data_IF_558036759368
#
_entry.id   IF_558036759368
#
_cell.length_a   1.000
_cell.length_b   1.000
_cell.length_c   1.000
_cell.angle_alpha   90.00
_cell.angle_beta   90.00
_cell.angle_gamma   90.00
#
_symmetry.space_group_name_H-M   'P 1'
#
loop_
_entity.id
_entity.type
_entity.pdbx_description
1 polymer ?
#
# COMPACT_ATOMS: atom_id res chain seq x y z
N UNK A 1 20.31 -24.89 9.92
CA UNK A 1 20.38 -23.81 9.41
C UNK A 1 19.10 -22.97 8.39
N UNK A 2 18.70 -24.07 8.09
CA UNK A 2 16.92 -23.58 6.95
C UNK A 2 15.72 -23.16 7.49
N UNK A 3 15.18 -23.27 9.04
CA UNK A 3 14.20 -22.47 9.66
C UNK A 3 14.61 -20.81 9.65
N UNK A 4 15.34 -20.64 9.92
CA UNK A 4 15.64 -18.96 10.30
C UNK A 4 15.45 -18.28 8.49
N UNK A 5 16.11 -18.89 8.11
CA UNK A 5 16.19 -17.96 6.57
C UNK A 5 14.53 -18.29 5.93
N UNK A 6 14.26 -19.57 6.12
CA UNK A 6 12.59 -19.24 5.38
C UNK A 6 11.52 -18.27 6.02
N UNK A 7 12.14 -18.27 7.67
CA UNK A 7 11.04 -17.28 8.44
C UNK A 7 11.10 -15.78 7.83
N UNK A 8 12.59 -15.16 7.67
CA UNK A 8 12.75 -13.74 7.21
C UNK A 8 12.44 -13.92 6.14
N UNK A 9 12.55 -14.95 5.03
CA UNK A 9 11.90 -14.69 3.46
C UNK A 9 10.29 -14.24 3.74
N UNK A 10 9.71 -15.17 4.55
CA UNK A 10 8.03 -14.97 4.48
C UNK A 10 8.00 -13.61 5.00
N UNK A 11 8.78 -12.86 6.03
CA UNK A 11 8.72 -11.55 6.54
C UNK A 11 8.52 -10.39 5.34
N UNK A 12 9.64 -10.69 4.70
CA UNK A 12 9.94 -10.14 3.13
C UNK A 12 8.67 -10.13 2.51
N UNK A 13 8.75 -11.46 2.08
CA UNK A 13 7.09 -11.42 1.12
C UNK A 13 6.11 -10.87 1.74
N UNK A 14 5.72 -10.79 2.86
CA UNK A 14 4.55 -10.04 3.76
C UNK A 14 4.95 -8.33 3.57
N UNK A 15 5.94 -8.15 3.79
CA UNK A 15 6.03 -6.53 3.73
C UNK A 15 5.88 -6.00 2.33
N UNK A 16 6.52 -6.62 0.95
CA UNK A 16 6.48 -6.29 -0.09
C UNK A 16 5.14 -6.57 -0.84
N UNK A 17 4.19 -7.39 -0.22
CA UNK A 17 3.25 -7.57 -1.12
C UNK A 17 1.84 -6.39 -0.06
N UNK A 18 2.03 -6.54 0.97
CA UNK A 18 1.67 -5.35 1.62
C UNK A 18 1.74 -3.83 0.83
N UNK A 19 3.22 -3.44 0.89
CA UNK A 19 3.49 -2.55 0.17
C UNK A 19 2.82 -2.39 -1.15
N UNK A 20 2.60 -3.37 -1.87
CA UNK A 20 2.67 -2.91 -3.11
C UNK A 20 0.72 -2.77 -3.33
N UNK A 21 -0.17 -3.61 -2.43
CA UNK A 21 -1.31 -3.04 -2.02
C UNK A 21 -1.50 -2.12 -1.63
N UNK A 22 -1.08 -1.65 -0.40
CA UNK A 22 -1.12 -0.42 0.17
C UNK A 22 -1.13 0.81 -0.88
N UNK A 23 0.23 0.63 -1.66
CA UNK A 23 0.46 1.83 -2.38
C UNK A 23 -0.47 1.77 -3.82
N UNK A 24 -0.77 0.83 -4.16
CA UNK A 24 -1.76 0.38 -5.60
C UNK A 24 -0.87 1.26 -6.58
N UNK A 25 0.06 1.35 -6.96
CA UNK A 25 1.04 1.82 -7.99
C UNK A 25 2.39 0.83 -8.32
N UNK A 26 2.29 1.81 -9.51
CA UNK A 26 3.58 0.47 -10.16
C UNK A 26 4.89 0.87 -9.90
N UNK A 27 5.58 -0.34 -9.68
CA UNK A 27 7.15 0.20 -9.21
C UNK A 27 7.97 -0.73 -9.98
N UNK A 28 9.60 0.01 -9.86
CA UNK A 28 10.59 -1.20 -10.13
C UNK A 28 10.99 -1.63 -9.15
N UNK A 29 12.25 -2.33 -8.94
CA UNK A 29 12.36 -3.91 -7.96
C UNK A 29 13.67 -2.19 -7.22
N UNK A 30 13.82 -1.58 -8.07
CA UNK A 30 14.83 -0.44 -7.63
C UNK A 30 14.03 1.08 -6.68
N UNK A 31 12.97 1.04 -7.16
CA UNK A 31 12.22 1.85 -6.54
C UNK A 31 11.71 1.16 -5.07
N UNK A 32 10.74 -0.19 -5.15
CA UNK A 32 10.49 -0.91 -3.80
C UNK A 32 11.55 -0.96 -2.82
N UNK A 33 12.90 -0.93 -3.74
CA UNK A 33 14.06 -1.29 -2.23
C UNK A 33 14.22 -0.06 -1.77
N UNK A 34 14.59 0.75 -2.33
CA UNK A 34 14.47 2.33 -2.16
C UNK A 34 13.62 3.23 -0.66
N UNK A 35 12.24 2.46 -1.24
CA UNK A 35 11.04 3.33 -0.42
C UNK A 35 11.06 2.04 1.15
N UNK A 36 11.59 1.03 0.68
CA UNK A 36 11.65 0.10 1.94
C UNK A 36 13.27 -0.22 2.92
N UNK A 37 13.71 0.54 2.29
CA UNK A 37 15.24 0.26 2.77
C UNK A 37 15.04 0.28 4.14
N UNK A 38 14.85 1.92 4.50
CA UNK A 38 14.64 2.35 6.02
C UNK A 38 14.02 2.08 6.61
N UNK A 39 13.06 1.90 6.83
CA UNK A 39 11.79 1.24 7.29
C UNK A 39 12.33 -0.14 8.05
N UNK A 40 12.33 -1.07 7.16
CA UNK A 40 12.66 -2.25 7.08
C UNK A 40 13.95 -3.13 7.19
N UNK A 41 14.91 -2.16 6.16
CA UNK A 41 16.54 -2.60 6.42
C UNK A 41 16.18 -3.96 5.26
N UNK A 42 15.48 -4.17 4.29
CA UNK A 42 15.85 -4.93 3.38
C UNK A 42 16.81 -4.96 2.41
N UNK A 43 17.62 -6.14 2.37
CA UNK A 43 18.90 -6.07 1.31
C UNK A 43 18.46 -6.16 -0.38
N UNK A 44 18.58 -5.44 -0.74
CA UNK A 44 18.80 -4.53 -2.55
C UNK A 44 18.00 -6.43 -2.99
N UNK A 45 19.02 -7.74 -2.25
CA UNK A 45 18.94 -8.94 -3.65
C UNK A 45 17.90 -9.55 -2.70
N UNK A 46 17.57 -8.71 -1.78
CA UNK A 46 16.21 -9.65 -1.08
C UNK A 46 14.92 -9.12 -2.01
N UNK A 47 14.71 -8.01 -2.35
CA UNK A 47 13.81 -7.56 -2.56
C UNK A 47 13.84 -7.94 -3.81
N UNK A 48 14.62 -8.15 -4.86
CA UNK A 48 14.48 -8.27 -6.40
C UNK A 48 13.77 -9.79 -6.16
N UNK A 49 14.84 -10.91 -5.25
CA UNK A 49 14.60 -12.01 -5.56
C UNK A 49 13.34 -12.25 -4.96
N UNK A 50 12.15 -11.60 -3.79
CA UNK A 50 11.11 -12.02 -3.37
C UNK A 50 9.98 -11.24 -4.65
N UNK A 51 10.09 -10.06 -5.14
CA UNK A 51 9.77 -9.51 -5.96
C UNK A 51 9.36 -10.67 -7.27
N UNK A 52 10.08 -11.26 -7.62
CA UNK A 52 10.17 -12.04 -8.71
C UNK A 52 9.45 -13.38 -8.03
N UNK A 53 9.51 -14.13 -7.21
CA UNK A 53 8.92 -14.89 -6.31
C UNK A 53 7.66 -14.59 -6.32
N UNK A 54 7.19 -13.44 -5.84
CA UNK A 54 5.82 -13.20 -5.58
C UNK A 54 4.97 -13.10 -7.15
N UNK A 55 5.84 -12.55 -8.08
CA UNK A 55 5.24 -12.66 -9.48
C UNK A 55 4.69 -13.95 -9.81
N UNK A 56 5.99 -14.46 -9.77
CA UNK A 56 5.61 -16.29 -10.13
C UNK A 56 4.72 -16.70 -9.30
N UNK A 57 4.65 -16.39 -8.04
CA UNK A 57 3.35 -17.17 -7.67
C UNK A 57 1.85 -16.69 -7.34
N UNK A 58 1.73 -15.92 -8.54
CA UNK A 58 0.62 -14.83 -8.83
C UNK A 58 0.14 -13.86 -7.84
N UNK A 59 0.96 -13.89 -6.82
CA UNK A 59 0.56 -12.69 -6.00
C UNK A 59 0.63 -11.68 -6.44
N UNK A 60 1.60 -10.86 -7.05
CA UNK A 60 1.69 -9.12 -7.33
C UNK A 60 1.32 -9.71 -9.16
N UNK A 61 1.18 -8.75 -9.90
CA UNK A 61 2.00 -8.82 -11.49
C UNK A 61 3.01 -8.14 -11.56
N UNK A 62 3.66 -8.40 -13.16
CA UNK A 62 5.08 -7.59 -13.31
C UNK A 62 5.27 -8.02 -15.03
N UNK A 63 5.40 -6.86 -15.37
CA UNK A 63 5.24 -6.57 -16.78
C UNK A 63 7.13 -6.16 -17.51
N UNK A 64 7.42 -6.35 -18.19
CA UNK A 64 8.69 -5.98 -18.92
C UNK A 64 8.22 -4.33 -19.89
N UNK A 65 9.45 -3.03 -19.44
CA UNK A 65 9.20 -2.15 -19.88
C UNK A 65 10.67 -2.01 -20.33
N UNK A 66 11.03 -1.71 -21.63
CA UNK A 66 12.42 -2.74 -22.11
C UNK A 66 13.45 -3.30 -21.43
N UNK A 67 14.30 -2.61 -20.56
CA UNK A 67 15.01 -3.37 -19.68
C UNK A 67 14.67 -4.04 -18.62
N UNK A 68 13.36 -2.99 -18.19
CA UNK A 68 13.25 -3.49 -16.78
C UNK A 68 12.02 -3.70 -16.44
N UNK A 69 11.86 -4.52 -15.23
CA UNK A 69 10.37 -5.29 -14.69
C UNK A 69 10.00 -4.28 -13.59
N UNK A 70 8.85 -4.30 -14.01
CA UNK A 70 7.92 -3.37 -12.99
C UNK A 70 6.71 -3.96 -12.08
N UNK A 71 6.62 -4.44 -11.03
CA UNK A 71 6.05 -4.77 -10.51
C UNK A 71 4.65 -4.56 -9.62
N UNK A 72 3.39 -4.63 -9.32
CA UNK A 72 2.07 -4.02 -8.98
C UNK A 72 1.24 -4.46 -8.73
N UNK A 73 0.40 -4.59 -7.75
CA UNK A 73 -0.83 -5.35 -6.82
C UNK A 73 -1.98 -5.86 -8.07
N UNK A 74 -2.02 -7.07 -8.23
CA UNK A 74 -3.05 -7.66 -9.02
C UNK A 74 -4.78 -6.88 -9.04
N UNK A 75 -4.64 -6.59 -10.02
CA UNK A 75 -6.44 -5.58 -9.77
C UNK A 75 -7.24 -6.46 -9.94
N UNK A 76 -7.31 -7.75 -10.26
CA UNK A 76 -8.16 -8.91 -10.20
C UNK A 76 -8.72 -9.49 -8.76
N UNK A 77 -7.79 -8.80 -8.11
CA UNK A 77 -8.01 -9.43 -6.56
C UNK A 77 -9.29 -8.18 -5.35
N UNK A 78 -9.50 -7.13 -6.15
CA UNK A 78 -10.46 -6.09 -5.91
C UNK A 78 -11.60 -6.30 -6.67
N UNK A 79 -12.69 -6.08 -5.85
CA UNK A 79 -13.86 -5.83 -6.31
C UNK A 79 -14.44 -5.12 -7.23
N UNK A 80 -14.89 -5.32 -8.37
CA UNK A 80 -15.26 -3.83 -8.85
C UNK A 80 -16.44 -3.27 -8.43
N UNK A 81 -16.08 -2.23 -8.50
CA UNK A 81 -17.61 -1.53 -7.57
C UNK A 81 -18.70 -0.62 -8.92
N UNK A 82 -19.84 -1.19 -8.80
CA UNK A 82 -20.89 -0.57 -9.47
C UNK A 82 -21.13 0.89 -9.47
N UNK A 83 -21.16 1.73 -10.58
CA UNK A 83 -21.69 3.45 -10.69
C UNK A 83 -22.29 3.58 -9.64
N UNK A 84 -23.66 2.91 -8.89
CA UNK A 84 -24.23 3.26 -7.85
C UNK A 84 -23.96 3.61 -6.77
N UNK A 85 -23.42 2.26 -6.82
CA UNK A 85 -22.39 1.96 -5.16
C UNK A 85 -21.14 3.16 -5.38
N UNK A 86 -20.53 3.60 -6.41
CA UNK A 86 -19.71 4.62 -6.19
C UNK A 86 -20.63 6.35 -5.73
N UNK A 87 -21.96 6.17 -6.33
CA UNK A 87 -22.36 7.42 -6.08
C UNK A 87 -22.76 7.12 -4.35
N UNK A 88 -23.21 6.17 -4.05
CA UNK A 88 -23.48 5.85 -2.42
C UNK A 88 -22.05 6.36 -1.48
N UNK A 89 -21.17 6.18 -2.32
CA UNK A 89 -19.73 6.16 -1.34
C UNK A 89 -19.21 7.52 -1.29
N UNK A 90 -19.73 8.16 -2.55
CA UNK A 90 -18.94 9.75 -3.02
C UNK A 90 -20.64 10.78 -1.96
N UNK A 91 -21.71 10.40 -1.82
CA UNK A 91 -22.61 10.78 -0.82
C UNK A 91 -21.94 10.35 0.52
N UNK A 92 -21.85 9.21 0.90
CA UNK A 92 -20.78 9.07 2.54
C UNK A 92 -19.58 10.00 2.42
N UNK A 93 -18.51 10.56 1.82
CA UNK A 93 -17.29 11.24 0.87
C UNK A 93 -18.06 12.71 1.94
N UNK A 94 -18.99 12.99 1.21
CA UNK A 94 -19.53 14.32 1.33
C UNK A 94 -19.80 14.87 2.90
N UNK A 95 -20.91 13.45 3.14
CA UNK A 95 -21.50 13.18 4.98
C UNK A 95 -20.12 13.45 5.67
N UNK A 96 -19.43 12.59 5.40
CA UNK A 96 -18.03 12.74 6.57
C UNK A 96 -17.22 13.64 6.70
N UNK A 97 -17.20 14.25 5.21
CA UNK A 97 -16.23 15.32 5.46
C UNK A 97 -16.62 16.73 6.19
N UNK A 98 -18.17 16.75 5.99
CA UNK A 98 -19.01 17.82 6.51
C UNK A 98 -18.94 17.93 7.98
N UNK A 99 -18.91 16.68 8.74
CA UNK A 99 -18.96 16.01 9.75
C UNK A 99 -17.50 16.27 10.50
N UNK A 100 -16.42 15.97 10.08
CA UNK A 100 -15.00 16.46 10.57
C UNK A 100 -15.03 17.79 11.06
N UNK A 101 -15.30 18.54 9.57
CA UNK A 101 -15.19 20.31 9.39
C UNK A 101 -15.79 20.59 10.64
N UNK A 102 -17.13 20.50 10.75
CA UNK A 102 -18.14 20.76 11.94
C UNK A 102 -17.38 20.34 13.28
N UNK A 103 -16.86 19.14 13.53
CA UNK A 103 -16.57 18.69 14.70
C UNK A 103 -14.76 19.80 14.88
N UNK A 104 -14.27 19.27 14.13
CA UNK A 104 -12.58 20.49 14.00
C UNK A 104 -13.36 21.86 14.61
N UNK A 105 -14.46 22.63 14.17
CA UNK A 105 -15.00 23.90 14.35
C UNK A 105 -15.61 23.86 16.13
N UNK A 106 -15.89 22.78 16.01
CA UNK A 106 -16.43 22.80 17.98
C UNK A 106 -14.98 22.96 18.53
N UNK A 107 -14.07 21.71 18.13
CA UNK A 107 -12.94 21.57 19.06
C UNK A 107 -12.10 23.05 19.34
N UNK A 108 -11.95 23.40 18.06
CA UNK A 108 -11.21 25.12 18.00
C UNK A 108 -12.03 26.27 18.52
N UNK A 109 -13.41 25.83 19.32
CA UNK A 109 -14.25 27.30 19.48
C UNK A 109 -14.40 26.60 21.42
N UNK A 110 -13.96 25.50 21.50
CA UNK A 110 -13.59 24.79 22.89
C UNK A 110 -12.35 25.20 23.39
N UNK A 111 -11.31 25.18 23.16
CA UNK A 111 -10.08 25.46 22.69
C UNK A 111 -9.96 26.98 23.13
N UNK A 112 -10.52 27.90 22.32
CA UNK A 112 -10.10 29.18 22.10
C UNK A 112 -10.91 30.07 23.62
N UNK A 113 -12.11 29.32 24.06
CA UNK A 113 -12.82 30.01 25.36
C UNK A 113 -12.01 29.19 26.48
N UNK A 114 -11.21 27.97 26.64
CA UNK A 114 -10.48 27.55 27.48
C UNK A 114 -9.31 27.88 28.01
N UNK A 115 -9.01 29.33 27.17
CA UNK A 115 -7.42 29.88 27.37
C UNK A 115 -8.21 31.45 27.37
N UNK A 116 -9.20 32.03 27.81
CA UNK A 116 -9.38 33.07 28.32
C UNK A 116 -10.33 32.52 30.16
#
# INVERSE_FOLDING_TARGET
>A
MSKGRAEAAAGAAGILLRYLQEQNRPYSSQDVFGNLQREHGLGKAVVVKTLEQLAQQGKIKEKMYGKQKIYFADQDQFDMVSDADLQVLDGKIVALTAKVQSLQQSCRYMEAGRTG
#
